data_IF_341683198361
#
_entry.id   IF_341683198361
#
_cell.length_a   1.000
_cell.length_b   1.000
_cell.length_c   1.000
_cell.angle_alpha   90.00
_cell.angle_beta   90.00
_cell.angle_gamma   90.00
#
_symmetry.space_group_name_H-M   'P 1'
#
loop_
_entity.id
_entity.type
_entity.pdbx_description
1 polymer ?
#
# COMPACT_ATOMS: atom_id res chain seq x y z
N UNK A 1 65.83 -1.08 37.63
CA UNK A 1 65.87 -0.31 36.31
C UNK A 1 64.73 -0.79 35.82
N UNK A 2 63.06 -0.11 35.35
CA UNK A 2 63.26 1.50 35.35
C UNK A 2 64.19 2.27 34.60
N UNK A 3 63.49 2.95 33.69
CA UNK A 3 62.06 3.87 33.48
C UNK A 3 62.10 4.04 32.14
N UNK A 4 60.63 4.60 31.93
CA UNK A 4 59.58 4.85 31.57
C UNK A 4 58.30 4.96 30.51
N UNK A 5 57.76 5.02 30.23
CA UNK A 5 56.42 5.60 29.74
C UNK A 5 56.25 5.67 27.87
N UNK A 6 55.01 5.66 27.25
CA UNK A 6 54.37 6.57 27.58
C UNK A 6 52.94 5.88 27.41
N UNK A 7 51.38 6.50 27.63
CA UNK A 7 50.11 6.37 27.12
C UNK A 7 49.75 6.52 26.08
N UNK A 8 49.24 5.78 24.71
CA UNK A 8 48.46 6.36 24.17
C UNK A 8 47.15 5.69 24.19
N UNK A 9 46.27 5.91 25.31
CA UNK A 9 44.74 6.03 25.21
C UNK A 9 44.19 6.76 23.79
N UNK A 10 43.84 5.95 22.14
CA UNK A 10 42.95 6.59 21.25
C UNK A 10 41.71 6.50 22.39
N UNK A 11 41.33 7.56 22.78
CA UNK A 11 39.91 8.24 23.22
C UNK A 11 39.30 8.43 22.01
N UNK A 12 38.65 7.54 20.86
CA UNK A 12 37.73 8.10 20.19
C UNK A 12 36.54 7.93 20.12
N UNK A 13 35.87 8.76 20.52
CA UNK A 13 34.17 8.88 21.30
C UNK A 13 33.60 9.90 20.57
N UNK A 14 32.40 9.83 20.04
CA UNK A 14 31.50 10.33 19.18
C UNK A 14 32.10 10.43 17.65
N UNK A 15 31.04 9.89 16.57
CA UNK A 15 29.87 10.64 16.21
C UNK A 15 28.94 9.57 16.53
N UNK A 16 27.73 9.97 17.21
CA UNK A 16 26.33 9.48 17.36
C UNK A 16 26.11 9.63 15.92
N UNK A 17 25.91 8.99 14.55
CA UNK A 17 25.40 9.18 13.27
C UNK A 17 23.94 8.71 13.61
N UNK A 18 22.85 9.66 13.88
CA UNK A 18 21.43 8.66 13.73
C UNK A 18 20.78 8.47 12.92
N UNK A 19 21.66 7.66 12.20
CA UNK A 19 21.08 6.76 10.94
C UNK A 19 19.96 6.03 11.73
N UNK A 20 18.61 5.84 11.34
CA UNK A 20 17.25 5.47 11.64
C UNK A 20 18.13 3.82 10.93
N UNK A 21 18.19 2.88 11.32
CA UNK A 21 19.00 1.82 10.96
C UNK A 21 17.57 0.97 11.27
N UNK A 22 16.85 1.15 10.21
CA UNK A 22 15.81 -0.30 9.54
C UNK A 22 16.70 -1.68 9.89
N UNK A 23 15.60 -2.16 11.41
CA UNK A 23 16.12 -3.96 11.98
C UNK A 23 15.22 -4.62 10.56
N UNK A 24 16.69 -4.98 10.07
CA UNK A 24 16.25 -6.38 9.47
C UNK A 24 16.01 -7.78 9.75
N UNK A 25 15.12 -7.64 10.46
CA UNK A 25 14.52 -8.74 11.84
C UNK A 25 14.76 -9.91 10.37
N UNK A 26 15.70 -11.12 10.83
CA UNK A 26 15.42 -12.30 10.18
C UNK A 26 14.25 -13.38 10.83
N UNK A 27 13.54 -13.13 11.72
CA UNK A 27 12.66 -14.02 12.35
C UNK A 27 11.17 -14.06 11.36
N UNK A 28 11.34 -15.43 11.72
CA UNK A 28 10.23 -16.27 10.90
C UNK A 28 9.15 -15.45 10.68
N UNK A 29 8.09 -15.51 9.41
CA UNK A 29 7.01 -14.15 10.07
C UNK A 29 5.74 -14.39 10.68
N UNK A 30 5.30 -13.88 11.18
CA UNK A 30 4.39 -14.16 12.17
C UNK A 30 2.84 -13.85 11.73
N UNK A 31 1.67 -14.75 11.97
CA UNK A 31 0.51 -14.94 11.72
C UNK A 31 -0.31 -13.47 11.02
N UNK A 32 0.11 -12.24 11.61
CA UNK A 32 -0.53 -11.01 10.85
C UNK A 32 0.60 -10.28 9.57
N UNK A 33 1.64 -11.03 9.69
CA UNK A 33 2.19 -10.53 8.41
C UNK A 33 1.74 -10.33 7.20
N UNK A 34 2.23 -9.26 6.43
CA UNK A 34 1.97 -8.90 4.97
C UNK A 34 2.62 -9.74 3.95
N UNK A 35 2.45 -10.68 3.69
CA UNK A 35 3.17 -11.82 2.52
C UNK A 35 3.55 -11.51 1.43
N UNK A 36 4.56 -11.50 0.59
CA UNK A 36 4.58 -11.71 -0.63
C UNK A 36 3.59 -12.47 -1.62
N UNK A 37 3.36 -12.18 -2.81
CA UNK A 37 2.31 -13.07 -3.60
C UNK A 37 3.19 -14.59 -4.27
N UNK A 38 2.74 -15.84 -3.75
CA UNK A 38 3.38 -16.86 -4.12
C UNK A 38 3.41 -17.38 -5.40
N UNK A 39 3.19 -16.66 -6.48
CA UNK A 39 3.11 -17.44 -8.09
C UNK A 39 4.01 -15.33 -9.02
N UNK A 40 4.91 -14.82 -8.07
CA UNK A 40 5.36 -13.71 -8.36
C UNK A 40 6.96 -14.78 -9.61
N UNK A 41 6.63 -13.90 -10.37
CA UNK A 41 7.97 -13.95 -11.40
C UNK A 41 8.54 -12.63 -10.67
N UNK A 42 9.92 -13.53 -10.24
CA UNK A 42 10.98 -12.43 -9.81
C UNK A 42 12.76 -13.30 -10.56
N UNK A 43 13.44 -12.28 -10.30
CA UNK A 43 14.85 -13.35 -10.72
C UNK A 43 15.20 -13.47 -8.92
N UNK A 44 16.34 -14.37 -8.87
CA UNK A 44 16.23 -15.05 -7.89
C UNK A 44 17.16 -14.11 -6.88
N UNK A 45 17.84 -13.00 -7.09
CA UNK A 45 18.64 -12.07 -6.39
C UNK A 45 17.26 -10.90 -5.55
N UNK A 46 16.06 -10.81 -6.56
CA UNK A 46 15.17 -10.07 -6.30
C UNK A 46 13.93 -11.02 -4.98
N UNK A 47 13.91 -12.18 -5.62
CA UNK A 47 13.53 -13.26 -4.35
C UNK A 47 14.30 -13.37 -2.82
N UNK A 48 15.19 -13.10 -2.86
CA UNK A 48 15.60 -13.15 -1.42
C UNK A 48 15.98 -11.48 -0.78
N UNK A 49 15.37 -10.60 -1.85
CA UNK A 49 14.95 -9.38 -1.34
C UNK A 49 13.40 -9.39 -0.52
N UNK A 50 12.53 -10.39 -2.06
CA UNK A 50 11.31 -9.95 -1.35
C UNK A 50 10.66 -11.28 0.11
N UNK A 51 11.96 -11.97 0.31
CA UNK A 51 11.27 -12.65 1.06
C UNK A 51 12.30 -12.25 2.57
N UNK A 52 12.73 -11.13 3.02
CA UNK A 52 12.91 -9.86 3.96
C UNK A 52 11.36 -9.99 4.08
N UNK A 53 11.93 -8.83 5.45
CA UNK A 53 10.28 -8.15 6.70
C UNK A 53 10.89 -6.73 6.67
N UNK A 54 9.82 -5.67 6.97
CA UNK A 54 10.19 -4.67 7.79
C UNK A 54 8.41 -4.21 8.86
N UNK A 55 8.65 -3.83 10.23
CA UNK A 55 7.56 -3.40 10.65
C UNK A 55 7.24 -1.77 10.40
N UNK A 56 6.13 -0.91 10.06
CA UNK A 56 5.84 0.17 10.12
C UNK A 56 4.41 -0.20 10.58
N UNK A 57 4.04 0.67 11.06
CA UNK A 57 2.29 1.26 11.41
C UNK A 57 1.45 -0.14 12.28
N UNK A 58 2.08 -0.70 12.58
CA UNK A 58 1.68 -2.06 13.55
C UNK A 58 1.93 -3.11 12.72
N UNK A 59 2.41 -3.05 11.20
CA UNK A 59 2.32 -4.20 10.36
C UNK A 59 3.82 -4.82 10.49
N UNK A 60 4.23 -5.72 10.42
CA UNK A 60 5.24 -6.43 9.64
C UNK A 60 4.67 -7.04 8.35
N UNK A 61 5.72 -6.39 7.37
CA UNK A 61 5.11 -6.15 5.67
C UNK A 61 6.46 -6.81 4.86
N UNK A 62 6.25 -7.78 4.40
CA UNK A 62 7.17 -8.10 3.07
C UNK A 62 7.92 -7.07 2.77
N UNK A 63 9.26 -7.02 2.40
CA UNK A 63 10.05 -5.99 1.07
C UNK A 63 9.72 -6.12 -0.72
N UNK A 64 8.42 -7.28 -0.44
CA UNK A 64 7.70 -6.93 -1.74
C UNK A 64 6.95 -5.93 -2.32
N UNK A 65 6.50 -5.10 -0.83
CA UNK A 65 6.03 -4.09 -0.73
C UNK A 65 6.65 -2.55 -0.38
N UNK A 66 6.41 -0.98 -0.54
CA UNK A 66 6.40 -0.32 -0.21
C UNK A 66 5.17 0.28 0.30
N UNK A 67 5.07 1.24 1.14
CA UNK A 67 4.23 1.83 1.50
C UNK A 67 3.95 3.17 0.84
N UNK A 68 2.94 3.11 0.21
CA UNK A 68 2.46 4.13 -0.67
C UNK A 68 1.97 5.20 -0.14
N UNK A 69 0.75 5.02 0.38
CA UNK A 69 -0.24 5.82 1.37
C UNK A 69 -0.39 5.34 2.45
N UNK A 70 -0.92 6.22 4.42
CA UNK A 70 -1.44 5.36 5.17
C UNK A 70 -2.63 6.16 5.23
N UNK A 71 -3.70 5.49 6.36
CA UNK A 71 -4.29 6.32 7.48
C UNK A 71 -4.41 5.83 8.51
N UNK A 72 -4.04 6.62 9.59
CA UNK A 72 -3.94 6.23 10.69
C UNK A 72 -5.07 7.36 11.67
N UNK A 73 -5.59 6.31 12.66
CA UNK A 73 -6.84 7.30 13.65
C UNK A 73 -6.83 6.42 14.81
N UNK A 74 -6.87 6.57 16.23
CA UNK A 74 -6.69 6.34 17.19
C UNK A 74 -7.18 4.52 16.96
N UNK A 75 -8.27 4.12 16.51
CA UNK A 75 -8.49 2.70 16.36
C UNK A 75 -8.55 1.80 15.22
N UNK A 76 -8.11 2.74 14.22
CA UNK A 76 -7.69 1.44 12.95
C UNK A 76 -6.60 2.39 12.15
N UNK A 77 -6.09 1.50 11.91
CA UNK A 77 -4.92 1.73 10.72
C UNK A 77 -5.51 1.35 9.46
N UNK A 78 -4.90 2.13 8.14
CA UNK A 78 -5.07 1.67 7.07
C UNK A 78 -3.96 1.77 5.98
N UNK A 79 -3.24 1.22 5.27
CA UNK A 79 -2.31 0.72 4.47
C UNK A 79 -2.66 0.85 2.53
N UNK A 80 -2.56 1.54 1.85
CA UNK A 80 -2.14 1.88 0.54
C UNK A 80 -0.64 0.63 0.48
N UNK A 81 -0.69 -0.08 -0.25
CA UNK A 81 0.67 -0.82 -0.40
C UNK A 81 0.96 -1.04 -2.00
N UNK A 82 1.98 -0.32 -2.80
CA UNK A 82 2.40 -1.26 -3.87
C UNK A 82 3.13 -2.14 -4.19
N UNK A 83 3.52 -2.83 -4.80
CA UNK A 83 4.71 -3.91 -4.87
C UNK A 83 6.16 -2.67 -4.88
N UNK A 84 7.23 -3.19 -4.86
CA UNK A 84 8.88 -2.63 -4.71
C UNK A 84 8.78 -2.31 -6.23
N UNK A 85 9.41 -0.94 -6.45
CA UNK A 85 10.35 -1.13 -7.67
C UNK A 85 11.47 -0.40 -7.17
N UNK A 86 12.48 -1.10 -7.13
CA UNK A 86 13.70 -1.13 -6.47
C UNK A 86 14.58 -1.10 -7.44
N UNK A 87 15.32 0.03 -7.78
CA UNK A 87 17.11 0.09 -8.19
C UNK A 87 17.88 0.05 -7.28
N UNK A 88 18.55 -1.62 -6.99
CA UNK A 88 19.37 -1.72 -5.97
C UNK A 88 20.89 -2.45 -6.39
N UNK A 89 21.57 -1.74 -6.49
CA UNK A 89 23.22 -1.74 -6.60
C UNK A 89 23.01 -3.15 -8.20
N UNK A 90 22.65 -1.74 -9.13
CA UNK A 90 21.96 -2.01 -10.49
C UNK A 90 21.25 -3.55 -10.92
N UNK A 91 20.79 -3.74 -9.98
CA UNK A 91 19.75 -4.79 -10.05
C UNK A 91 18.05 -3.86 -10.18
N UNK A 92 17.24 -4.28 -11.29
CA UNK A 92 16.09 -3.90 -11.47
C UNK A 92 14.51 -4.63 -10.91
N UNK A 93 14.74 -4.44 -9.51
CA UNK A 93 13.20 -5.70 -9.43
C UNK A 93 12.15 -5.08 -9.78
N UNK A 94 11.36 -5.58 -10.70
CA UNK A 94 10.17 -5.12 -11.01
C UNK A 94 9.38 -6.80 -11.46
N UNK A 95 8.44 -6.29 -10.08
CA UNK A 95 7.54 -7.67 -10.84
C UNK A 95 6.60 -7.79 -11.91
N UNK A 96 6.18 -8.53 -12.60
CA UNK A 96 5.78 -8.59 -14.17
C UNK A 96 4.22 -8.35 -14.30
N UNK A 97 3.30 -8.18 -13.10
CA UNK A 97 1.78 -7.95 -12.79
C UNK A 97 1.59 -7.04 -12.00
N UNK A 98 1.31 -5.44 -12.36
CA UNK A 98 0.81 -4.58 -11.37
C UNK A 98 -0.51 -4.39 -10.82
N UNK A 99 -1.29 -6.25 -10.90
CA UNK A 99 -2.14 -6.17 -9.95
C UNK A 99 -2.14 -6.21 -8.40
N UNK A 100 -1.09 -6.33 -8.04
CA UNK A 100 -0.81 -6.07 -6.45
C UNK A 100 -1.13 -5.20 -5.49
N UNK A 101 -1.35 -3.69 -6.12
CA UNK A 101 -1.69 -3.26 -5.01
C UNK A 101 -2.74 -3.36 -3.84
N UNK A 102 -2.25 -3.36 -2.79
CA UNK A 102 -3.25 -4.06 -1.45
C UNK A 102 -3.73 -2.71 -0.76
N UNK A 103 -4.47 -2.94 -0.72
CA UNK A 103 -5.84 -1.65 0.83
C UNK A 103 -5.39 -2.87 1.52
N UNK A 104 -5.00 -2.43 2.73
CA UNK A 104 -4.89 -3.36 4.01
C UNK A 104 -5.20 -2.75 5.48
N UNK A 105 -6.53 -3.36 6.07
CA UNK A 105 -7.21 -2.38 6.90
C UNK A 105 -6.71 -3.57 8.12
N UNK A 106 -6.51 -2.91 9.32
CA UNK A 106 -6.24 -2.99 10.44
C UNK A 106 -7.10 -2.12 11.90
N UNK A 107 -7.97 -3.25 12.56
CA UNK A 107 -8.65 -2.91 13.79
C UNK A 107 -7.56 -2.81 14.97
N UNK A 108 -7.52 -1.97 15.27
CA UNK A 108 -6.43 -1.73 16.61
C UNK A 108 -6.34 -2.33 17.74
N UNK A 109 -7.51 -2.35 18.05
CA UNK A 109 -8.30 -2.92 19.15
C UNK A 109 -8.28 -4.67 19.43
N UNK A 110 -9.04 -4.75 18.47
CA UNK A 110 -9.04 -6.61 18.00
C UNK A 110 -7.65 -6.92 17.48
N UNK A 111 -6.64 -6.27 16.94
CA UNK A 111 -5.83 -6.76 16.07
C UNK A 111 -5.68 -7.02 14.78
N UNK A 112 -6.81 -7.04 14.08
CA UNK A 112 -7.46 -8.21 13.04
C UNK A 112 -7.16 -7.39 11.99
N UNK A 113 -6.74 -8.17 10.89
CA UNK A 113 -5.85 -7.50 9.97
C UNK A 113 -6.97 -7.91 8.48
N UNK A 114 -7.36 -7.47 7.72
CA UNK A 114 -8.00 -7.51 6.57
C UNK A 114 -7.33 -7.09 5.44
N UNK A 115 -6.97 -7.69 4.01
CA UNK A 115 -6.23 -7.34 2.74
C UNK A 115 -7.49 -7.57 1.78
N UNK A 116 -7.20 -6.15 1.02
CA UNK A 116 -8.08 -6.42 -0.40
C UNK A 116 -7.26 -6.02 -1.12
N UNK A 117 -7.62 -6.50 -2.60
CA UNK A 117 -7.10 -5.98 -3.86
C UNK A 117 -7.85 -5.86 -4.92
N UNK A 118 -9.31 -6.63 -4.84
CA UNK A 118 -10.45 -6.08 -5.49
C UNK A 118 -10.89 -4.52 -5.10
N UNK A 119 -10.86 -3.66 -4.71
CA UNK A 119 -10.73 -2.28 -4.43
C UNK A 119 -10.11 -1.27 -4.81
N UNK A 120 -9.24 -1.57 -5.52
CA UNK A 120 -7.91 -0.61 -6.09
C UNK A 120 -7.60 -0.88 -7.53
N UNK A 121 -7.32 0.00 -8.05
CA UNK A 121 -7.03 -0.07 -10.04
C UNK A 121 -5.58 -0.58 -9.58
N UNK A 122 -5.19 -1.12 -10.75
CA UNK A 122 -3.46 -1.26 -11.15
C UNK A 122 -3.13 -0.25 -11.45
N UNK A 123 -1.95 -0.50 -11.15
CA UNK A 123 -0.52 0.50 -11.53
C UNK A 123 -0.50 1.04 -12.73
N UNK A 124 -1.50 1.36 -13.80
CA UNK A 124 -1.09 2.23 -14.91
C UNK A 124 -1.03 2.93 -14.65
N UNK A 125 -0.28 3.85 -16.14
CA UNK A 125 0.41 5.02 -16.22
C UNK A 125 -0.57 6.47 -16.27
N UNK A 126 -1.60 5.76 -16.76
CA UNK A 126 -2.73 6.80 -16.40
C UNK A 126 -3.87 6.88 -15.55
N UNK A 127 -3.52 5.98 -14.55
CA UNK A 127 -4.03 5.86 -13.35
C UNK A 127 -3.76 6.80 -11.83
N UNK A 128 -4.11 7.65 -11.74
CA UNK A 128 -3.65 8.29 -10.04
C UNK A 128 -4.83 7.04 -8.98
N UNK A 129 -4.25 6.93 -8.25
CA UNK A 129 -5.38 6.88 -6.68
C UNK A 129 -4.76 7.44 -5.42
N UNK A 130 -5.94 7.98 -4.77
CA UNK A 130 -5.35 8.18 -3.15
C UNK A 130 -6.79 7.61 -2.24
N UNK A 131 -6.08 7.36 -0.88
CA UNK A 131 -6.66 7.25 0.31
C UNK A 131 -6.69 8.20 0.93
N UNK A 132 -8.25 8.95 1.04
CA UNK A 132 -8.38 10.05 1.81
C UNK A 132 -9.20 9.74 3.43
N UNK A 133 -8.92 10.18 4.69
CA UNK A 133 -10.06 10.43 5.32
C UNK A 133 -11.19 10.60 5.84
N UNK A 134 -12.64 10.24 6.33
CA UNK A 134 -13.75 11.08 6.26
C UNK A 134 -14.26 10.64 7.38
N UNK A 135 -15.38 11.52 8.13
CA UNK A 135 -15.98 11.70 9.23
C UNK A 135 -16.16 10.10 9.36
N UNK A 136 -16.72 9.05 8.88
CA UNK A 136 -17.25 8.49 9.12
C UNK A 136 -16.43 6.79 8.74
N UNK A 137 -14.81 7.07 8.09
CA UNK A 137 -13.80 6.16 7.69
C UNK A 137 -13.13 6.44 7.08
N UNK A 138 -13.41 6.29 5.55
CA UNK A 138 -12.26 6.89 4.48
C UNK A 138 -12.96 6.84 3.20
N UNK A 139 -12.43 7.18 2.43
CA UNK A 139 -12.91 7.14 0.67
C UNK A 139 -11.31 6.44 0.27
N UNK A 140 -11.51 5.87 -0.99
CA UNK A 140 -10.93 5.76 -1.93
C UNK A 140 -11.05 6.70 -3.19
N UNK A 141 -10.03 7.25 -4.05
CA UNK A 141 -10.82 8.44 -4.54
C UNK A 141 -9.48 7.88 -5.41
N UNK A 142 -9.72 7.79 -7.43
CA UNK A 142 -9.29 7.75 -8.58
C UNK A 142 -9.77 8.68 -9.66
N UNK A 143 -8.12 9.18 -10.46
CA UNK A 143 -8.40 9.44 -11.54
C UNK A 143 -8.11 9.06 -12.59
N UNK A 144 -8.46 8.74 -13.59
CA UNK A 144 -8.27 7.80 -15.04
C UNK A 144 -8.36 8.42 -16.33
N UNK A 145 -7.15 8.21 -17.04
CA UNK A 145 -7.36 9.16 -18.35
C UNK A 145 -6.71 10.19 -18.56
N UNK A 146 -6.45 10.57 -19.86
CA UNK A 146 -5.56 11.33 -20.17
C UNK A 146 -6.14 12.80 -20.99
N UNK A 147 -7.23 12.71 -21.74
CA UNK A 147 -7.36 13.55 -22.75
C UNK A 147 -9.08 13.69 -22.61
N UNK A 148 -9.82 12.14 -22.23
CA UNK A 148 -11.01 12.42 -21.56
C UNK A 148 -10.69 11.81 -19.85
N UNK A 149 -10.64 12.03 -18.94
CA UNK A 149 -10.43 12.21 -17.47
C UNK A 149 -11.94 11.16 -16.59
N UNK A 150 -11.91 10.04 -16.29
CA UNK A 150 -12.84 9.31 -15.44
C UNK A 150 -12.62 9.26 -13.87
N UNK A 151 -12.86 9.81 -13.57
CA UNK A 151 -13.17 10.20 -11.51
C UNK A 151 -14.01 8.96 -10.58
N UNK A 152 -13.88 8.40 -10.16
CA UNK A 152 -14.27 7.47 -8.75
C UNK A 152 -14.74 8.33 -7.16
N UNK A 153 -15.08 8.13 -5.95
CA UNK A 153 -14.93 8.26 -5.14
C UNK A 153 -15.35 6.91 -4.66
N UNK A 154 -14.88 5.72 -4.21
CA UNK A 154 -15.65 4.65 -3.43
C UNK A 154 -15.87 5.11 -1.79
N UNK A 155 -16.93 5.61 -1.03
CA UNK A 155 -16.97 5.43 0.15
C UNK A 155 -16.75 4.34 1.06
N UNK A 156 -16.16 4.45 1.94
CA UNK A 156 -16.41 3.14 2.79
C UNK A 156 -16.50 3.72 4.85
N UNK A 157 -17.08 2.93 4.99
CA UNK A 157 -17.25 2.88 6.60
C UNK A 157 -17.80 1.24 7.27
N UNK A 158 -17.02 0.81 8.70
CA UNK A 158 -17.47 -0.02 9.17
C UNK A 158 -17.63 -1.44 8.52
N UNK A 159 -16.22 -1.56 7.51
CA UNK A 159 -15.73 -2.63 6.80
C UNK A 159 -16.57 -2.58 5.80
N UNK A 160 -17.32 -1.74 4.91
CA UNK A 160 -17.92 -1.79 3.92
C UNK A 160 -18.23 -0.45 3.13
N UNK A 161 -18.75 -0.12 1.58
CA UNK A 161 -18.74 0.31 0.74
C UNK A 161 -20.37 0.70 0.83
N UNK A 162 -20.27 2.30 1.25
CA UNK A 162 -21.69 3.18 1.72
C UNK A 162 -21.94 3.47 0.25
N UNK A 163 -21.49 3.91 -0.52
CA UNK A 163 -21.61 4.66 -1.69
C UNK A 163 -20.42 4.62 -2.94
N UNK A 164 -20.45 4.58 -4.05
CA UNK A 164 -19.55 4.98 -5.25
C UNK A 164 -20.33 6.13 -5.78
N UNK A 165 -19.50 7.27 -5.89
CA UNK A 165 -19.64 8.06 -6.87
C UNK A 165 -18.56 7.99 -8.13
N UNK A 166 -19.26 8.31 -9.15
CA UNK A 166 -18.59 8.38 -10.17
C UNK A 166 -18.84 9.58 -11.36
N UNK A 167 -18.35 10.19 -12.10
CA UNK A 167 -18.07 11.38 -12.79
C UNK A 167 -17.01 11.45 -14.31
N UNK A 168 -17.60 11.25 -15.16
CA UNK A 168 -16.99 11.31 -16.34
C UNK A 168 -16.83 12.61 -16.97
N UNK A 169 -15.69 13.16 -17.21
CA UNK A 169 -15.44 14.56 -18.05
C UNK A 169 -15.17 13.68 -19.70
N UNK A 170 -15.44 14.24 -20.69
CA UNK A 170 -15.24 13.89 -22.22
C UNK A 170 -16.06 14.42 -22.73
N UNK A 171 -16.36 13.23 -24.23
CA UNK A 171 -17.60 13.71 -25.48
C UNK A 171 -19.00 12.82 -24.64
N UNK A 172 -19.12 12.43 -23.74
CA UNK A 172 -20.09 12.07 -22.68
C UNK A 172 -19.75 12.25 -21.71
N UNK A 173 -20.50 13.65 -20.94
CA UNK A 173 -20.24 13.75 -19.93
C UNK A 173 -21.23 13.41 -18.80
N UNK A 174 -20.87 12.83 -17.98
CA UNK A 174 -21.64 12.74 -16.74
C UNK A 174 -21.90 12.47 -15.18
N UNK A 175 -22.57 12.18 -14.23
CA UNK A 175 -22.22 12.27 -12.93
C UNK A 175 -23.29 11.33 -12.32
N UNK A 176 -22.94 10.38 -11.67
CA UNK A 176 -23.46 9.81 -11.06
C UNK A 176 -23.40 9.09 -9.58
N UNK A 177 -24.12 8.50 -8.50
CA UNK A 177 -23.80 8.28 -7.28
C UNK A 177 -25.07 7.45 -7.00
N UNK A 178 -23.71 5.64 -6.89
CA UNK A 178 -24.21 4.55 -6.76
C UNK A 178 -24.81 4.28 -5.08
N UNK A 179 -25.68 4.24 -4.38
CA UNK A 179 -25.91 3.91 -2.60
C UNK A 179 -26.01 2.60 -2.11
N UNK A 180 -25.28 2.31 -1.43
CA UNK A 180 -25.62 0.72 -1.15
C UNK A 180 -26.24 0.15 0.02
N UNK A 181 -27.01 -0.64 0.39
CA UNK A 181 -27.60 -1.29 1.82
C UNK A 181 -26.54 -1.66 2.67
N UNK A 182 -25.88 -2.53 1.91
CA UNK A 182 -24.82 -3.43 3.16
C UNK A 182 -23.90 -4.35 1.97
N UNK A 183 -23.22 -3.33 1.32
CA UNK A 183 -21.89 -4.26 0.21
C UNK A 183 -21.21 -4.43 1.31
N UNK A 184 -20.29 -5.27 1.27
CA UNK A 184 -18.69 -5.86 1.60
C UNK A 184 -17.73 -4.90 1.22
N UNK A 185 -16.59 -5.34 1.88
CA UNK A 185 -15.99 -5.25 0.86
C UNK A 185 -14.80 -6.01 -0.27
N UNK A 186 -15.34 -7.40 0.14
CA UNK A 186 -14.98 -8.45 -0.32
C UNK A 186 -16.03 -8.58 -1.73
N UNK A 187 -17.33 -8.19 -1.94
CA UNK A 187 -18.22 -8.01 -2.46
C UNK A 187 -18.74 -7.17 -3.66
N UNK A 188 -17.35 -5.90 -3.55
CA UNK A 188 -17.27 -4.96 -4.09
C UNK A 188 -16.35 -5.47 -5.05
N UNK A 189 -16.15 -5.04 -6.71
CA UNK A 189 -14.87 -5.38 -6.88
C UNK A 189 -14.92 -4.02 -8.21
N UNK A 190 -13.49 -3.08 -8.18
CA UNK A 190 -13.05 -1.61 -9.20
C UNK A 190 -13.52 -2.08 -10.79
N UNK A 191 -13.85 -3.33 -11.50
CA UNK A 191 -14.07 -3.48 -12.27
C UNK A 191 -15.77 -3.28 -12.77
N UNK A 192 -16.82 -3.40 -11.74
CA UNK A 192 -17.94 -2.97 -11.34
C UNK A 192 -18.28 -1.54 -12.20
N UNK A 193 -17.27 -0.62 -11.84
CA UNK A 193 -16.89 0.68 -12.50
C UNK A 193 -17.38 1.26 -13.91
N UNK A 194 -16.31 0.30 -14.32
CA UNK A 194 -16.00 -0.10 -16.13
C UNK A 194 -17.30 -0.04 -16.80
N UNK A 195 -18.07 -1.49 -15.73
CA UNK A 195 -19.20 -1.70 -15.88
C UNK A 195 -20.57 -0.90 -16.33
N UNK A 196 -20.46 -0.11 -15.03
CA UNK A 196 -21.05 0.91 -14.78
C UNK A 196 -20.81 2.45 -16.11
N UNK A 197 -19.56 2.58 -17.00
CA UNK A 197 -19.21 3.68 -17.69
C UNK A 197 -19.93 2.88 -18.91
N UNK A 198 -20.04 1.90 -19.10
CA UNK A 198 -20.66 1.34 -20.68
C UNK A 198 -21.72 1.59 -20.74
N UNK A 199 -22.73 1.09 -19.22
CA UNK A 199 -23.89 1.34 -18.96
C UNK A 199 -24.38 2.63 -19.18
N UNK A 200 -23.96 3.76 -19.52
CA UNK A 200 -24.11 5.20 -19.41
C UNK A 200 -23.49 5.79 -21.07
N UNK A 201 -22.90 4.95 -21.46
CA UNK A 201 -22.39 5.76 -23.32
C UNK A 201 -23.24 5.17 -24.14
N UNK A 202 -24.95 5.12 -23.81
CA UNK A 202 -25.88 4.35 -25.06
C UNK A 202 -27.34 5.40 -23.95
#
# INVERSE_FOLDING_TARGET
MLIFLIFYFLFSCTTKSGGNTIKQDTQKPISDTILAPLNTKLSDSCKIISQKYFYKYGFYISKFYDVDQNISKKDISILLLKPFYTKQDYLLCFPEKADYNLLVIRDLNTKKVEIYNNLLFSDDRDVYQEIKPTKNGFKISAEQGSSSKFYSDIFISNSKVDSLKIESWGFAQYKKTYKFKKMTLNSFNVSLIDSLQTANSK
#
